data_IF_088191393177
#
_entry.id   IF_088191393177
#
_cell.length_a   1.000
_cell.length_b   1.000
_cell.length_c   1.000
_cell.angle_alpha   90.00
_cell.angle_beta   90.00
_cell.angle_gamma   90.00
#
_symmetry.space_group_name_H-M   'P 1'
#
loop_
_entity.id
_entity.type
_entity.pdbx_description
1 polymer ?
#
# COMPACT_ATOMS: atom_id res chain seq x y z
N UNK A 1 -39.40 0.70 -25.29
CA UNK A 1 -38.23 1.86 -24.39
C UNK A 1 -37.39 0.53 -23.67
N UNK A 2 -36.19 -0.21 -24.20
CA UNK A 2 -35.48 -0.99 -23.27
C UNK A 2 -34.00 0.45 -22.95
N UNK A 3 -34.29 0.44 -21.20
CA UNK A 3 -32.67 0.82 -20.56
C UNK A 3 -31.82 0.04 -20.47
N UNK A 4 -30.86 -0.34 -21.46
CA UNK A 4 -29.83 -0.84 -21.28
C UNK A 4 -29.18 0.06 -19.97
N UNK A 5 -29.21 -0.37 -19.14
CA UNK A 5 -28.21 0.50 -18.03
C UNK A 5 -26.74 -0.08 -17.87
N UNK A 6 -25.96 -0.07 -18.84
CA UNK A 6 -24.65 -0.65 -18.88
C UNK A 6 -24.32 0.12 -17.60
N UNK A 7 -24.17 -0.47 -16.15
CA UNK A 7 -22.87 0.18 -15.07
C UNK A 7 -21.72 -0.64 -15.49
N UNK A 8 -20.85 0.28 -16.08
CA UNK A 8 -19.52 -0.34 -16.49
C UNK A 8 -18.86 -0.55 -15.18
N UNK A 9 -19.13 -1.75 -15.05
CA UNK A 9 -18.03 -2.03 -13.52
C UNK A 9 -16.50 -1.98 -13.94
N UNK A 10 -16.00 -1.20 -13.78
CA UNK A 10 -14.85 -1.10 -13.74
C UNK A 10 -14.02 -2.22 -13.03
N UNK A 11 -13.34 -3.04 -13.57
CA UNK A 11 -12.45 -4.21 -13.04
C UNK A 11 -11.16 -4.52 -13.31
N UNK A 12 -10.35 -4.61 -12.65
CA UNK A 12 -9.04 -4.71 -12.89
C UNK A 12 -8.23 -6.16 -12.89
N UNK A 13 -7.73 -6.71 -13.77
CA UNK A 13 -7.24 -8.21 -13.83
C UNK A 13 -5.54 -7.64 -13.80
N UNK A 14 -5.11 -8.53 -12.82
CA UNK A 14 -3.47 -8.60 -11.97
C UNK A 14 -3.07 -9.83 -12.18
N UNK A 15 -1.87 -10.08 -13.02
CA UNK A 15 -1.80 -11.35 -13.48
C UNK A 15 -0.31 -11.50 -12.75
N UNK A 16 0.48 -11.96 -11.67
CA UNK A 16 1.49 -12.04 -10.40
C UNK A 16 2.33 -13.26 -10.92
N UNK A 17 3.27 -13.12 -11.08
CA UNK A 17 4.43 -14.32 -11.23
C UNK A 17 5.46 -13.72 -10.49
N UNK A 18 6.24 -15.26 -10.43
CA UNK A 18 7.57 -15.33 -9.13
C UNK A 18 7.58 -16.14 -7.94
N UNK A 19 8.06 -16.38 -7.15
CA UNK A 19 8.49 -17.32 -6.28
C UNK A 19 7.12 -17.39 -5.21
N UNK A 20 6.16 -18.49 -5.22
CA UNK A 20 5.05 -18.66 -4.46
C UNK A 20 3.92 -17.56 -4.18
N UNK A 21 4.18 -16.83 -5.65
CA UNK A 21 3.13 -15.44 -5.59
C UNK A 21 2.50 -15.39 -7.07
N UNK A 22 2.81 -16.69 -7.84
CA UNK A 22 2.39 -16.43 -9.08
C UNK A 22 0.62 -17.17 -9.16
N UNK A 23 -0.15 -16.25 -9.22
CA UNK A 23 -1.59 -16.10 -9.26
C UNK A 23 -2.01 -14.82 -10.20
N UNK A 24 -3.37 -14.80 -10.41
CA UNK A 24 -4.10 -14.17 -10.69
C UNK A 24 -5.43 -13.73 -9.94
N UNK A 25 -5.35 -12.05 -10.32
CA UNK A 25 -6.42 -11.54 -9.27
C UNK A 25 -7.15 -10.66 -9.68
N UNK A 26 -8.29 -10.76 -10.09
CA UNK A 26 -10.23 -9.72 -10.65
C UNK A 26 -10.20 -9.25 -9.19
N UNK A 27 -9.98 -7.18 -9.24
CA UNK A 27 -10.68 -6.80 -8.59
C UNK A 27 -11.48 -5.85 -8.85
N UNK A 28 -12.70 -5.40 -8.84
CA UNK A 28 -13.62 -4.91 -8.77
C UNK A 28 -13.66 -3.44 -8.60
N UNK A 29 -12.61 -2.78 -8.58
CA UNK A 29 -12.05 -1.34 -9.31
C UNK A 29 -10.92 -1.67 -9.67
N UNK A 30 -11.28 0.07 -10.28
CA UNK A 30 -9.64 0.95 -11.22
C UNK A 30 -8.17 0.44 -10.46
N UNK A 31 -7.16 0.11 -10.90
CA UNK A 31 -6.25 -0.04 -10.26
C UNK A 31 -5.11 1.38 -11.16
N UNK A 32 -4.77 2.40 -10.23
CA UNK A 32 -3.84 3.07 -10.76
C UNK A 32 -2.20 2.78 -11.39
N UNK A 33 -2.00 1.92 -9.55
CA UNK A 33 -0.62 1.46 -9.62
C UNK A 33 -0.38 0.50 -8.95
N UNK A 34 0.79 -0.35 -8.90
CA UNK A 34 1.18 -1.83 -8.19
C UNK A 34 2.26 -1.15 -7.22
N UNK A 35 2.26 -1.87 -6.10
CA UNK A 35 3.93 -2.40 -5.57
C UNK A 35 3.92 -3.54 -5.10
N UNK A 36 5.20 -3.93 -5.12
CA UNK A 36 5.13 -5.96 -4.90
C UNK A 36 6.25 -5.73 -3.50
N UNK A 37 5.90 -6.07 -2.44
CA UNK A 37 6.76 -6.72 -1.47
C UNK A 37 7.21 -7.65 -1.46
N UNK A 38 8.05 -8.38 -0.35
CA UNK A 38 8.41 -9.95 -0.59
C UNK A 38 7.51 -10.80 -0.29
N UNK A 39 6.24 -10.51 0.74
CA UNK A 39 5.00 -11.60 0.15
C UNK A 39 3.72 -10.99 0.29
N UNK A 40 3.77 -10.00 -0.30
CA UNK A 40 2.61 -8.98 -0.67
C UNK A 40 2.28 -8.07 -1.34
N UNK A 41 1.40 -7.44 -2.06
CA UNK A 41 1.33 -6.84 -2.91
C UNK A 41 0.45 -5.81 -2.93
N UNK A 42 0.58 -4.52 -3.15
CA UNK A 42 -0.52 -3.41 -2.78
C UNK A 42 -0.93 -2.42 -4.47
N UNK A 43 -2.19 -2.78 -4.16
CA UNK A 43 -2.69 -1.56 -5.72
C UNK A 43 -3.41 -0.33 -5.10
N UNK A 44 -3.19 0.99 -5.70
CA UNK A 44 -3.56 2.28 -5.83
C UNK A 44 -4.60 2.72 -6.31
N UNK A 45 -5.94 2.61 -6.04
CA UNK A 45 -7.39 2.86 -6.63
C UNK A 45 -7.00 4.21 -7.54
N UNK A 46 -7.59 4.53 -8.27
CA UNK A 46 -7.59 5.07 -9.21
C UNK A 46 -9.00 5.86 -8.95
N UNK A 47 -10.09 5.77 -8.64
CA UNK A 47 -10.86 6.70 -8.02
C UNK A 47 -10.85 6.97 -6.81
N UNK A 48 -10.59 6.81 -6.00
CA UNK A 48 -10.49 7.20 -4.22
C UNK A 48 -9.10 7.29 -3.75
N UNK A 49 -8.11 7.20 -4.75
CA UNK A 49 -6.41 7.47 -3.92
C UNK A 49 -6.12 6.10 -2.87
N UNK A 50 -7.49 5.56 -2.55
CA UNK A 50 -7.07 4.60 -1.37
C UNK A 50 -6.17 3.11 -1.58
N UNK A 51 -5.32 2.91 -0.93
CA UNK A 51 -4.22 1.61 -0.75
C UNK A 51 -5.39 0.26 -0.67
N UNK A 52 -4.93 -0.62 -1.11
CA UNK A 52 -5.48 -1.99 -0.74
C UNK A 52 -4.15 -3.02 -0.92
N UNK A 53 -4.10 -4.01 -0.17
CA UNK A 53 -2.91 -4.63 0.21
C UNK A 53 -3.64 -6.43 0.16
N UNK A 54 -2.93 -7.41 -1.07
CA UNK A 54 -2.67 -8.82 -0.52
C UNK A 54 -1.74 -9.62 -0.45
N UNK A 55 -1.72 -10.69 -0.18
CA UNK A 55 -0.68 -11.90 0.40
C UNK A 55 -0.95 -12.46 1.56
N UNK A 56 0.39 -12.44 2.28
CA UNK A 56 0.34 -13.68 3.37
C UNK A 56 1.12 -12.11 4.28
N UNK A 57 -0.77 -12.19 5.40
CA UNK A 57 -0.04 -11.29 6.31
C UNK A 57 0.62 -11.78 7.67
N UNK A 58 0.52 -13.14 7.56
CA UNK A 58 1.42 -13.48 8.81
C UNK A 58 2.50 -13.15 8.54
N UNK A 59 3.47 -13.44 7.53
CA UNK A 59 4.49 -12.86 7.82
C UNK A 59 4.87 -11.78 6.70
N UNK A 60 4.23 -11.07 6.13
CA UNK A 60 4.48 -9.06 6.06
C UNK A 60 4.17 -8.43 7.16
N UNK A 61 2.41 -8.83 7.87
CA UNK A 61 2.03 -8.11 8.68
C UNK A 61 1.76 -6.66 7.66
N UNK A 62 1.63 -6.19 6.61
CA UNK A 62 1.22 -5.11 6.00
C UNK A 62 0.07 -4.72 6.05
N UNK A 63 -0.60 -5.60 5.59
CA UNK A 63 -2.14 -5.27 4.90
C UNK A 63 -3.60 -5.03 6.35
N UNK A 64 -2.93 -5.08 7.57
CA UNK A 64 -3.43 -4.56 8.84
C UNK A 64 -3.09 -3.52 9.37
N UNK A 65 -1.95 -3.02 8.85
CA UNK A 65 -1.58 -1.53 9.24
C UNK A 65 -1.61 -0.33 7.73
N UNK A 66 -2.46 -0.87 7.14
CA UNK A 66 -2.97 -0.09 5.91
C UNK A 66 -3.70 1.18 6.50
N UNK A 67 -3.33 2.24 6.36
CA UNK A 67 -3.64 3.80 7.08
C UNK A 67 -4.99 3.86 6.66
N UNK A 68 -6.05 3.79 7.37
CA UNK A 68 -7.48 4.42 7.06
C UNK A 68 -7.70 5.64 6.71
N UNK A 69 -8.66 5.40 5.56
CA UNK A 69 -9.45 6.87 5.34
C UNK A 69 -7.94 7.72 4.67
N UNK A 70 -6.88 7.23 4.32
CA UNK A 70 -5.90 7.50 3.67
C UNK A 70 -5.65 7.87 2.47
N UNK A 71 -5.49 8.72 1.34
CA UNK A 71 -5.25 9.23 0.12
C UNK A 71 -3.87 9.16 -0.25
N UNK A 72 -3.27 8.94 -1.47
CA UNK A 72 -2.33 8.43 -1.74
C UNK A 72 -1.88 9.07 -3.22
N UNK A 73 -1.07 10.16 -3.57
CA UNK A 73 -0.47 9.67 -4.67
C UNK A 73 0.30 8.82 -5.72
N UNK A 74 0.97 8.03 -4.87
CA UNK A 74 1.92 7.44 -5.20
C UNK A 74 2.00 6.61 -3.60
N UNK A 75 2.83 5.05 -4.27
CA UNK A 75 3.23 4.38 -3.05
C UNK A 75 4.33 3.44 -3.97
N UNK A 76 4.94 2.84 -2.88
CA UNK A 76 6.53 2.48 -3.14
C UNK A 76 6.41 1.00 -2.05
N UNK A 77 6.54 -0.21 -2.21
CA UNK A 77 6.45 -1.76 -1.56
C UNK A 77 8.10 -1.61 -1.33
N UNK A 78 8.73 -2.11 0.00
CA UNK A 78 9.94 -2.66 0.80
C UNK A 78 9.72 -4.51 0.63
N UNK A 79 10.57 -4.81 1.22
CA UNK A 79 10.72 -6.19 1.52
C UNK A 79 9.28 -6.60 2.85
N UNK A 80 9.01 -5.22 3.87
CA UNK A 80 7.88 -6.21 4.51
C UNK A 80 7.09 -4.43 5.02
N UNK A 81 7.33 -3.40 4.60
CA UNK A 81 6.89 -2.38 4.56
C UNK A 81 6.23 -1.66 3.45
N UNK A 82 5.53 -0.37 3.41
CA UNK A 82 4.95 0.50 2.16
C UNK A 82 5.04 1.60 2.69
N UNK A 83 5.66 2.81 1.97
CA UNK A 83 5.53 4.14 2.27
C UNK A 83 4.36 4.87 0.35
N UNK A 84 4.15 6.01 1.11
CA UNK A 84 2.99 6.13 0.40
C UNK A 84 3.47 8.09 0.32
N UNK A 85 3.22 8.96 -0.72
CA UNK A 85 3.44 10.28 -1.36
C UNK A 85 1.70 10.61 -0.92
N UNK A 86 1.68 11.10 0.31
CA UNK A 86 -0.37 11.40 0.82
C UNK A 86 -0.56 12.65 -0.34
N UNK A 87 -1.86 12.52 -0.95
CA UNK A 87 -2.50 13.47 -1.55
C UNK A 87 -2.88 14.49 -0.90
N UNK A 88 -2.15 15.79 -1.77
CA UNK A 88 -2.63 17.36 -0.78
C UNK A 88 -1.68 18.10 -1.59
N UNK A 89 -1.11 19.38 -1.11
CA UNK A 89 -0.31 19.98 -1.52
C UNK A 89 0.67 19.85 -0.65
N UNK A 90 1.34 19.43 0.38
CA UNK A 90 2.32 18.89 0.94
C UNK A 90 3.02 18.20 0.60
N UNK A 91 3.17 17.27 -0.42
CA UNK A 91 3.63 15.83 -0.75
C UNK A 91 4.40 15.13 0.24
N UNK A 92 3.50 14.70 1.62
CA UNK A 92 3.78 14.53 3.05
C UNK A 92 4.25 13.24 2.61
N UNK A 93 4.93 12.45 3.14
CA UNK A 93 5.13 11.00 3.57
C UNK A 93 4.75 10.25 4.47
N UNK A 94 4.08 9.14 4.71
CA UNK A 94 3.61 8.11 5.38
C UNK A 94 4.08 6.56 5.03
N UNK A 95 4.68 6.04 5.55
CA UNK A 95 5.26 4.69 6.10
C UNK A 95 4.82 4.02 7.01
N UNK A 96 4.27 2.45 6.73
CA UNK A 96 3.95 1.35 7.45
C UNK A 96 4.07 -0.07 7.22
N UNK A 97 4.10 -0.73 8.42
CA UNK A 97 4.80 -2.14 8.27
C UNK A 97 6.26 -2.33 8.96
N UNK A 98 6.64 -3.41 8.89
CA UNK A 98 7.90 -3.16 10.07
C UNK A 98 8.75 -2.56 9.28
N UNK A 99 9.28 -1.73 10.29
CA UNK A 99 10.41 -1.06 10.41
C UNK A 99 11.79 -1.86 10.58
N UNK A 100 12.65 -2.21 9.38
CA UNK A 100 13.86 -2.17 9.79
C UNK A 100 14.16 -1.18 11.01
N UNK A 101 14.21 -1.47 12.52
CA UNK A 101 14.63 -0.60 13.36
C UNK A 101 16.13 -1.61 13.39
N UNK A 102 17.07 -0.44 12.64
CA UNK A 102 18.19 -0.40 13.66
C UNK A 102 17.97 0.20 14.50
N UNK A 103 18.05 -0.44 15.62
CA UNK A 103 17.73 -0.39 17.50
C UNK A 103 19.11 0.80 17.12
N UNK A 104 18.68 2.13 17.23
CA UNK A 104 19.32 3.51 17.47
C UNK A 104 18.96 3.73 18.60
N UNK A 105 19.82 2.76 19.74
CA UNK A 105 19.92 3.52 20.69
C UNK A 105 20.20 4.98 20.93
N UNK A 106 19.41 6.40 20.84
CA UNK A 106 19.45 7.37 21.51
C UNK A 106 19.98 7.70 22.63
N UNK A 107 20.92 7.10 23.11
CA UNK A 107 21.23 7.43 24.57
C UNK A 107 21.81 8.97 24.68
N UNK A 108 20.81 9.63 24.32
CA UNK A 108 21.30 11.38 24.22
C UNK A 108 20.08 11.87 25.18
N UNK A 109 20.23 11.65 26.81
CA UNK A 109 20.09 12.73 27.76
C UNK A 109 20.50 13.93 27.77
N UNK A 110 20.54 15.21 27.20
CA UNK A 110 20.81 15.88 27.52
C UNK A 110 21.02 16.48 29.01
N UNK A 111 22.51 16.47 29.56
CA UNK A 111 23.13 17.05 30.43
C UNK A 111 22.25 18.93 30.61
N UNK A 112 21.67 19.43 31.35
CA UNK A 112 21.45 20.44 31.94
C UNK A 112 22.41 21.10 32.39
N UNK A 113 23.63 22.00 31.30
CA UNK A 113 24.53 23.09 31.74
C UNK A 113 24.06 23.94 32.89
N UNK A 114 24.60 24.09 34.00
CA UNK A 114 24.18 25.33 34.73
C UNK A 114 24.88 26.74 33.97
#
# INVERSE_FOLDING_TARGET
>A
SGSYSSSSSSSSHVDCWGYNMTRNFVFEKQIHSLSAGSEFNCGLSSKDKSVFCWGDENSSQVISLIPKETKFQKIAAGGYHVCGILDGLDSRVLCWGKSLEFEEEISGSPTPEK
#
